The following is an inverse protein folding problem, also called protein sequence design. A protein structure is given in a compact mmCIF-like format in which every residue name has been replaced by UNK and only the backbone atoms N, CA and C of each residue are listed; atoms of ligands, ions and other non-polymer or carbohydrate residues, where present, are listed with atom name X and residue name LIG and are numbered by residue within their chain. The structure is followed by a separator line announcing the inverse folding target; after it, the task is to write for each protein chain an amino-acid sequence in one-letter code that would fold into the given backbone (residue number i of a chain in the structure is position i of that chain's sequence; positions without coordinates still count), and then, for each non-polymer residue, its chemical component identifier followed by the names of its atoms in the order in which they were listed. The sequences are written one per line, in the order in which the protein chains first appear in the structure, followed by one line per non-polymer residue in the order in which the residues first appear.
data_IF_435474009875
#
_entry.id   IF_435474009875
#
_cell.length_a   1.000
_cell.length_b   1.000
_cell.length_c   1.000
_cell.angle_alpha   90.00
_cell.angle_beta   90.00
_cell.angle_gamma   90.00
#
_symmetry.space_group_name_H-M   'P 1'
#
loop_
_entity.id
_entity.type
_entity.pdbx_description
1 polymer ?
#
# COMPACT_ATOMS: atom_id res chain seq x y z
N UNK A 1 0.93 4.35 14.28
CA UNK A 1 -0.29 4.52 14.94
C UNK A 1 -0.39 5.22 13.26
N UNK A 2 -1.85 4.86 12.75
CA UNK A 2 -2.27 5.33 11.22
C UNK A 2 -2.64 6.85 11.49
N UNK A 3 -2.56 7.63 10.01
CA UNK A 3 -2.94 8.77 10.14
C UNK A 3 -3.55 8.87 8.90
N UNK A 4 -4.91 9.41 9.67
CA UNK A 4 -6.10 9.73 8.35
C UNK A 4 -6.44 10.92 7.67
N UNK A 5 -6.57 10.91 6.55
CA UNK A 5 -6.97 11.97 6.07
C UNK A 5 -7.85 12.29 4.82
N UNK A 6 -9.09 13.00 4.69
CA UNK A 6 -10.30 12.78 4.10
C UNK A 6 -10.19 13.42 3.13
N UNK A 7 -10.89 13.40 1.09
CA UNK A 7 -10.15 14.22 0.89
C UNK A 7 -11.96 14.31 0.09
N UNK A 8 -11.56 15.35 -0.80
CA UNK A 8 -13.26 15.58 -1.42
C UNK A 8 -13.12 16.08 -2.67
N UNK A 9 -13.32 15.03 -4.11
CA UNK A 9 -13.33 15.30 -5.31
C UNK A 9 -14.55 15.21 -5.98
N UNK A 10 -15.46 16.28 -6.46
CA UNK A 10 -15.84 16.44 -7.64
C UNK A 10 -17.38 15.91 -6.29
N UNK A 11 -17.53 16.27 -4.97
CA UNK A 11 -18.56 16.08 -3.82
C UNK A 11 -18.47 14.15 -3.66
N UNK A 12 -17.40 13.59 -3.75
CA UNK A 12 -17.02 11.69 -3.69
C UNK A 12 -16.07 12.30 -2.74
N UNK A 13 -16.18 11.95 -1.35
CA UNK A 13 -14.83 11.22 -0.60
C UNK A 13 -14.02 9.83 0.00
N UNK A 14 -13.07 10.44 -0.18
CA UNK A 14 -12.65 9.18 0.37
C UNK A 14 -11.33 9.37 1.43
N UNK A 15 -10.80 8.31 2.17
CA UNK A 15 -9.99 9.32 3.13
C UNK A 15 -8.91 8.07 3.49
N UNK A 16 -7.62 8.55 3.28
CA UNK A 16 -6.44 7.87 3.04
C UNK A 16 -5.97 7.49 4.74
N UNK A 17 -5.59 6.06 4.78
CA UNK A 17 -5.44 5.88 5.92
C UNK A 17 -3.87 5.35 6.00
N UNK A 18 -2.69 6.22 6.50
CA UNK A 18 -1.24 5.95 6.01
C UNK A 18 -0.92 5.28 7.11
N UNK A 19 0.16 4.92 7.06
CA UNK A 19 0.73 3.24 8.01
C UNK A 19 1.62 3.22 7.55
N UNK A 20 2.83 3.16 8.38
CA UNK A 20 4.16 2.62 8.64
C UNK A 20 4.32 1.42 9.77
N UNK A 21 4.46 0.35 9.08
CA UNK A 21 4.70 -0.67 9.70
C UNK A 21 5.46 -1.07 10.41
N UNK A 22 6.01 -1.58 11.50
CA UNK A 22 6.88 -2.01 12.22
C UNK A 22 8.42 -2.85 11.64
N UNK A 23 9.14 -2.85 11.93
CA UNK A 23 9.94 -4.00 10.97
C UNK A 23 9.46 -5.13 10.42
N UNK A 24 9.66 -6.00 9.57
CA UNK A 24 9.44 -7.45 9.35
C UNK A 24 9.88 -8.34 10.14
N UNK A 25 11.17 -8.20 10.81
CA UNK A 25 11.61 -8.68 12.46
C UNK A 25 11.23 -8.73 13.30
N UNK A 26 10.19 -7.74 13.08
CA UNK A 26 9.83 -7.00 14.72
C UNK A 26 7.96 -7.73 14.85
N UNK A 27 7.76 -8.39 13.05
CA UNK A 27 6.44 -9.04 13.09
C UNK A 27 5.45 -7.72 13.07
N UNK A 28 5.25 -7.08 11.77
CA UNK A 28 4.50 -6.15 11.67
C UNK A 28 2.55 -6.38 11.66
N UNK A 29 2.33 -7.78 11.57
CA UNK A 29 1.22 -8.31 10.91
C UNK A 29 0.67 -8.23 12.62
N UNK A 30 1.35 -7.90 13.71
CA UNK A 30 0.79 -7.52 15.46
C UNK A 30 0.13 -6.03 14.70
N UNK A 31 0.72 -5.77 14.05
CA UNK A 31 0.04 -3.94 14.24
C UNK A 31 -1.29 -4.17 12.63
N UNK A 32 -0.98 -4.73 11.81
CA UNK A 32 -1.47 -5.03 10.66
C UNK A 32 -3.33 -5.37 10.92
N UNK A 33 -3.47 -6.60 11.99
CA UNK A 33 -3.96 -7.47 12.38
C UNK A 33 -5.37 -6.35 13.03
N UNK A 34 -5.15 -5.43 13.38
CA UNK A 34 -6.25 -4.19 13.90
C UNK A 34 -6.87 -3.27 13.12
N UNK A 35 -6.42 -3.25 11.81
CA UNK A 35 -6.79 -2.74 10.68
C UNK A 35 -8.63 -3.12 10.07
N UNK A 36 -9.07 -4.81 10.47
CA UNK A 36 -10.42 -4.77 10.24
C UNK A 36 -10.95 -4.35 10.82
N UNK A 37 -10.59 -3.67 11.94
CA UNK A 37 -11.95 -2.62 13.58
C UNK A 37 -12.22 -1.45 12.69
N UNK A 38 -10.96 -1.37 11.73
CA UNK A 38 -11.65 0.21 11.28
C UNK A 38 -12.75 0.52 10.06
N UNK A 39 -12.81 -0.15 9.31
CA UNK A 39 -14.13 0.01 8.84
C UNK A 39 -15.28 -0.50 9.81
N UNK A 40 -15.21 -0.42 10.90
CA UNK A 40 -16.76 -0.71 11.27
C UNK A 40 -16.75 0.17 12.54
N UNK A 41 -15.51 0.76 12.73
CA UNK A 41 -15.32 1.72 13.70
C UNK A 41 -15.87 3.18 13.26
N UNK A 42 -15.39 3.36 11.64
CA UNK A 42 -15.74 4.30 10.72
C UNK A 42 -16.66 4.00 9.37
N UNK A 43 -18.22 3.78 9.77
CA UNK A 43 -18.64 3.13 8.92
C UNK A 43 -19.03 4.10 7.57
N UNK A 44 -18.95 5.36 8.13
CA UNK A 44 -19.31 6.31 6.77
C UNK A 44 -18.15 6.53 5.94
N UNK A 45 -17.27 6.13 6.39
CA UNK A 45 -15.77 6.79 5.70
C UNK A 45 -15.66 5.90 5.10
N UNK A 46 -15.10 6.14 3.36
CA UNK A 46 -14.45 5.23 2.26
C UNK A 46 -13.18 5.03 3.11
N UNK A 47 -12.68 3.96 3.55
CA UNK A 47 -11.24 4.15 4.20
C UNK A 47 -10.10 3.22 2.80
N UNK A 48 -9.21 4.30 2.88
CA UNK A 48 -7.72 3.28 1.54
C UNK A 48 -6.74 3.32 2.60
N UNK A 49 -6.18 1.92 2.60
CA UNK A 49 -5.01 1.98 3.48
C UNK A 49 -3.75 1.92 2.86
N UNK A 50 -2.81 2.73 3.00
CA UNK A 50 -1.95 3.02 2.29
C UNK A 50 -0.55 2.94 3.09
N UNK A 51 0.46 2.79 2.43
CA UNK A 51 1.51 2.52 2.67
C UNK A 51 2.91 1.35 3.23
N UNK A 52 3.63 1.73 4.02
CA UNK A 52 4.59 0.56 4.51
C UNK A 52 4.23 -0.22 5.27
N UNK A 53 4.17 -1.79 4.68
CA UNK A 53 3.40 -2.82 5.70
C UNK A 53 4.27 -3.27 5.99
N UNK A 54 5.73 -3.73 6.05
CA UNK A 54 6.54 -4.72 5.74
C UNK A 54 6.54 -5.91 5.67
N UNK A 55 5.44 -5.95 5.42
CA UNK A 55 5.19 -7.44 4.88
C UNK A 55 3.95 -7.86 3.56
N UNK A 56 4.16 -8.86 2.72
CA UNK A 56 3.54 -9.27 1.96
C UNK A 56 2.36 -9.09 1.36
N UNK A 57 1.84 -8.66 0.14
CA UNK A 57 -0.14 -8.61 0.78
C UNK A 57 -0.68 -10.16 0.39
N UNK A 58 -0.03 -10.92 0.26
CA UNK A 58 -0.33 -13.09 -0.34
C UNK A 58 -0.55 -13.10 1.38
N UNK A 59 0.56 -12.40 2.59
CA UNK A 59 0.09 -12.83 4.17
C UNK A 59 -0.99 -12.99 4.48
N UNK A 60 -1.08 -13.81 5.24
CA UNK A 60 -3.03 -14.09 5.63
C UNK A 60 -3.56 -13.14 6.66
N UNK A 61 -2.56 -12.44 7.06
CA UNK A 61 -2.64 -10.89 8.00
C UNK A 61 -3.89 -10.05 7.49
N UNK A 62 -3.71 -10.30 6.12
CA UNK A 62 -4.90 -9.40 5.38
C UNK A 62 -6.24 -9.95 5.09
N UNK A 63 -6.01 -11.13 5.26
CA UNK A 63 -7.51 -12.41 4.84
C UNK A 63 -8.99 -11.64 5.85
N UNK A 64 -8.88 -11.06 6.63
CA UNK A 64 -9.91 -10.13 7.06
C UNK A 64 -10.23 -9.05 6.34
N UNK A 65 -9.60 -8.45 6.28
CA UNK A 65 -9.74 -7.89 5.23
C UNK A 65 -10.64 -7.88 3.58
N UNK A 66 -10.01 -9.02 3.18
CA UNK A 66 -9.82 -9.42 1.52
C UNK A 66 -12.05 -10.33 2.07
N UNK A 67 -11.83 -10.47 3.00
CA UNK A 67 -13.54 -11.14 3.51
C UNK A 67 -14.53 -9.76 3.55
N UNK A 68 -13.72 -8.78 3.88
CA UNK A 68 -14.92 -7.40 4.04
C UNK A 68 -14.58 -6.46 2.62
N UNK A 69 -14.04 -7.08 1.57
CA UNK A 69 -13.81 -7.02 -0.04
C UNK A 69 -13.03 -5.72 -0.16
N UNK A 70 -11.91 -5.89 0.51
CA UNK A 70 -10.88 -5.36 -0.04
C UNK A 70 -9.76 -5.70 -0.80
N UNK A 71 -9.40 -5.24 -1.44
CA UNK A 71 -8.12 -6.05 -2.45
C UNK A 71 -6.79 -4.73 -2.63
N UNK A 72 -6.11 -5.47 -2.73
CA UNK A 72 -4.64 -4.88 -2.79
C UNK A 72 -4.36 -4.52 -4.30
N UNK A 73 -4.15 -3.20 -4.14
CA UNK A 73 -3.53 -2.22 -5.68
C UNK A 73 -2.36 -3.22 -6.46
N UNK A 74 -1.55 -3.65 -5.77
CA UNK A 74 -0.40 -4.51 -5.88
C UNK A 74 -0.53 -5.47 -5.69
N UNK A 75 -0.22 -6.87 -6.78
CA UNK A 75 -0.26 -8.28 -6.62
C UNK A 75 1.13 -8.59 -7.07
N UNK A 76 2.21 -9.46 -6.07
CA UNK A 76 3.33 -9.96 -5.96
C UNK A 76 4.27 -8.79 -7.09
N UNK A 77 4.52 -7.51 -6.58
CA UNK A 77 5.56 -6.45 -6.89
C UNK A 77 5.65 -6.12 -5.77
N UNK A 78 7.54 -6.23 -6.13
CA UNK A 78 8.60 -5.76 -5.34
C UNK A 78 8.43 -3.97 -4.91
N UNK A 79 8.95 -3.77 -4.22
CA UNK A 79 8.57 -1.96 -3.55
C UNK A 79 9.94 -1.53 -2.64
N UNK A 80 10.80 -2.54 -2.79
CA UNK A 80 11.74 -2.24 -1.40
C UNK A 80 13.08 -1.98 -3.29
N UNK A 81 14.29 -1.86 -2.41
CA UNK A 81 15.68 -1.70 -3.35
C UNK A 81 16.26 -2.72 -2.63
N UNK A 82 17.09 -3.44 -3.51
CA UNK A 82 18.32 -4.40 -3.03
C UNK A 82 19.48 -3.59 -2.92
N UNK A 83 20.54 -3.62 -1.88
CA UNK A 83 21.80 -3.24 -2.02
C UNK A 83 22.51 -3.24 -2.98
N UNK A 84 22.45 -4.18 -3.86
CA UNK A 84 23.15 -4.43 -4.96
C UNK A 84 22.32 -5.48 -5.70
N UNK A 85 21.91 -5.13 -6.79
CA UNK A 85 21.06 -5.98 -7.85
C UNK A 85 21.66 -6.91 -8.54
N UNK A 86 20.73 -8.28 -8.25
CA UNK A 86 21.16 -9.46 -8.87
C UNK A 86 20.36 -9.66 -10.30
N UNK A 87 20.60 -11.33 -10.46
CA UNK A 87 19.99 -11.54 -11.74
C UNK A 87 18.79 -11.27 -12.50
N UNK A 88 17.71 -11.14 -11.23
CA UNK A 88 16.29 -11.15 -11.39
C UNK A 88 15.88 -9.64 -10.81
N UNK A 89 16.74 -8.57 -10.75
CA UNK A 89 16.69 -7.06 -10.83
C UNK A 89 17.42 -6.75 -9.35
N UNK A 90 16.98 -5.27 -9.39
CA UNK A 90 17.20 -4.25 -7.95
C UNK A 90 16.22 -4.29 -6.93
N UNK A 91 14.92 -5.18 -7.06
CA UNK A 91 13.60 -4.91 -5.70
C UNK A 91 13.79 -6.15 -4.93
N UNK A 92 14.02 -6.15 -3.84
CA UNK A 92 13.88 -7.07 -2.89
C UNK A 92 12.64 -7.34 -2.06
N UNK A 93 11.72 -6.72 -1.89
CA UNK A 93 10.47 -7.10 -0.71
C UNK A 93 8.87 -6.42 -1.34
N UNK A 94 8.35 -7.23 -1.28
CA UNK A 94 6.97 -6.47 -1.43
C UNK A 94 5.97 -6.07 -0.47
N UNK A 95 6.33 -4.65 0.39
CA UNK A 95 6.11 -4.22 1.37
C UNK A 95 5.48 -3.00 1.40
N UNK A 96 5.50 -2.41 0.38
CA UNK A 96 3.95 -1.08 0.17
C UNK A 96 3.08 -1.22 -0.48
N UNK A 97 2.25 -0.86 -0.40
CA UNK A 97 0.73 -0.90 -1.03
C UNK A 97 -0.30 -0.21 -0.59
N UNK A 98 -1.36 -0.19 -1.50
CA UNK A 98 -3.06 0.44 -0.96
C UNK A 98 -3.73 -0.54 -1.07
N UNK A 99 -4.82 -0.89 -0.12
CA UNK A 99 -5.72 -1.69 -0.03
C UNK A 99 -6.98 -0.38 0.05
N UNK A 100 -8.09 -1.32 -0.74
CA UNK A 100 -9.41 -0.24 -0.90
C UNK A 100 -10.44 -1.35 -0.89
N UNK A 101 -11.57 -0.90 -0.54
CA UNK A 101 -12.92 -1.19 -0.69
C UNK A 101 -13.37 -1.38 -2.21
N UNK A 102 -13.45 -2.86 -3.07
CA UNK A 102 -13.70 -2.99 -4.13
C UNK A 102 -15.49 -2.50 -4.49
N UNK A 103 -16.27 -2.38 -3.50
CA UNK A 103 -17.66 -1.79 -3.18
C UNK A 103 -18.13 -0.27 -3.25
N UNK A 104 -16.06 0.36 -3.06
CA UNK A 104 -16.85 1.98 -2.98
C UNK A 104 -15.51 2.61 -4.19
N UNK A 105 -14.77 1.63 -4.58
CA UNK A 105 -13.56 2.22 -5.36
C UNK A 105 -13.32 1.47 -6.15
N UNK A 106 -13.01 1.97 -7.79
CA UNK A 106 -12.81 1.46 -8.75
C UNK A 106 -11.54 1.73 -9.16
N UNK A 107 -10.32 0.62 -9.47
CA UNK A 107 -9.11 0.55 -10.25
C UNK A 107 -8.79 1.20 -11.35
N UNK A 108 -8.60 2.00 -11.56
CA UNK A 108 -7.76 2.02 -12.62
C UNK A 108 -6.77 2.05 -13.04
N UNK A 109 -5.36 2.07 -12.80
CA UNK A 109 -4.07 1.26 -13.04
C UNK A 109 -3.89 1.57 -11.44
N UNK A 110 -2.02 1.01 -10.89
CA UNK A 110 -1.44 1.13 -10.26
C UNK A 110 -0.13 0.52 -10.81
N UNK A 111 1.03 0.34 -9.99
CA UNK A 111 2.40 0.40 -10.38
C UNK A 111 3.19 1.06 -9.60
N UNK A 112 4.75 0.85 -9.61
CA UNK A 112 5.69 1.75 -9.16
C UNK A 112 6.27 2.98 -9.99
N UNK A 113 7.19 3.40 -9.86
CA UNK A 113 8.33 4.21 -10.23
C UNK A 113 9.36 3.80 -10.24
N UNK A 114 10.36 3.55 -11.38
CA UNK A 114 11.35 2.96 -11.45
C UNK A 114 12.48 3.83 -11.07
N UNK A 115 12.50 4.78 -10.20
CA UNK A 115 13.30 5.83 -9.99
C UNK A 115 14.97 5.66 -10.57
N UNK A 116 15.13 4.82 -9.48
CA UNK A 116 16.15 3.98 -9.41
C UNK A 116 17.14 3.86 -11.04
N UNK A 117 16.13 3.52 -11.83
CA UNK A 117 16.92 3.58 -13.29
C UNK A 117 17.45 4.85 -13.73
N UNK A 118 17.38 6.27 -12.90
CA UNK A 118 18.57 7.27 -13.65
C UNK A 118 19.43 7.09 -12.89
N UNK A 119 19.97 6.00 -12.29
CA UNK A 119 21.40 6.44 -11.28
C UNK A 119 22.18 5.32 -12.01
N UNK A 120 23.24 5.54 -12.01
CA UNK A 120 24.41 4.68 -12.82
C UNK A 120 24.79 3.46 -11.61
N UNK A 121 24.31 4.05 -10.48
CA UNK A 121 24.70 2.91 -8.84
C UNK A 121 23.79 2.88 -8.35
N UNK A 122 22.96 1.49 -8.20
CA UNK A 122 21.81 1.19 -7.18
C UNK A 122 22.05 1.42 -5.92
N UNK A 123 23.65 2.00 -5.17
CA UNK A 123 23.85 2.57 -3.83
C UNK A 123 23.33 4.16 -3.77
N UNK A 124 23.65 4.53 -4.97
CA UNK A 124 23.21 6.07 -4.85
C UNK A 124 22.24 5.99 -4.96
N UNK A 125 20.98 5.54 -5.76
CA UNK A 125 19.53 5.29 -5.57
C UNK A 125 19.24 5.07 -4.88
N UNK A 126 19.68 4.66 -3.59
CA UNK A 126 19.25 3.84 -2.01
C UNK A 126 19.95 5.18 -1.49
N UNK A 127 20.41 6.10 -1.62
CA UNK A 127 20.57 7.56 -0.48
C UNK A 127 19.54 8.05 -0.90
N UNK A 128 18.80 8.06 -1.66
CA UNK A 128 17.42 8.93 -1.97
C UNK A 128 16.38 8.18 -0.92
N UNK A 129 15.83 7.08 -1.19
CA UNK A 129 15.08 5.64 -0.63
C UNK A 129 15.40 4.47 -0.88
N UNK A 130 15.47 3.80 -0.05
CA UNK A 130 15.28 2.11 0.07
C UNK A 130 14.23 1.78 -0.14
N UNK A 131 12.92 2.14 -0.50
CA UNK A 131 11.38 2.16 -1.13
C UNK A 131 11.52 3.01 -2.51
N UNK A 132 10.83 2.01 -3.46
CA UNK A 132 10.12 2.78 -4.73
C UNK A 132 8.91 3.50 -4.38
N UNK A 133 8.70 4.58 -5.35
CA UNK A 133 6.87 4.70 -4.88
C UNK A 133 6.15 4.33 -5.75
N UNK A 134 4.63 4.56 -4.47
CA UNK A 134 3.65 3.46 -5.67
C UNK A 134 3.08 4.47 -6.30
N UNK A 135 1.79 4.42 -7.12
CA UNK A 135 1.16 4.90 -7.46
C UNK A 135 0.25 4.06 -7.62
N UNK A 136 -1.16 4.65 -7.53
CA UNK A 136 -2.65 3.89 -7.70
C UNK A 136 -3.45 5.10 -7.88
N UNK A 137 -4.06 4.89 -9.49
CA UNK A 137 -4.68 5.77 -9.94
C UNK A 137 -6.56 4.79 -10.03
N UNK A 138 -7.61 5.85 -9.65
CA UNK A 138 -8.81 5.24 -9.13
C UNK A 138 -9.72 6.30 -9.16
N UNK A 139 -10.98 5.79 -9.17
CA UNK A 139 -12.47 6.69 -8.86
C UNK A 139 -12.62 5.84 -7.73
N UNK A 140 -13.60 7.23 -6.94
CA UNK A 140 -14.28 6.85 -6.55
C UNK A 140 -16.17 6.28 -6.77
N UNK A 141 -16.87 5.13 -6.19
CA UNK A 141 -18.18 5.33 -7.07
C UNK A 141 -19.17 5.90 -6.31
N UNK A 142 -20.25 6.39 -7.23
CA UNK A 142 -20.97 7.43 -6.74
C UNK A 142 -22.04 5.80 -5.91
N UNK A 143 -21.99 6.73 -4.79
CA UNK A 143 -23.20 6.56 -3.86
C UNK A 143 -24.49 6.13 -4.72
N UNK A 144 -25.19 4.72 -4.26
CA UNK A 144 -26.61 4.39 -4.94
C UNK A 144 -28.07 5.01 -4.05
#
# INVERSE_FOLDING_TARGET
EPFFATFNKDGKEFTLVNFHAITKSKQPETEIKYFKYLPAEYPNLNLIFCGDFNCPQSHTVFNPLRKMGYLPALVDQRTSLRQQCLSDGCLASEYDNVWYDKSKVIKIDAGIIHFYLGFTDIKEAGKVSDHVPVVFEFEVKEDE
#
